data_IF_518845354736
#
_entry.id   IF_518845354736
#
_cell.length_a   1.000
_cell.length_b   1.000
_cell.length_c   1.000
_cell.angle_alpha   90.00
_cell.angle_beta   90.00
_cell.angle_gamma   90.00
#
_symmetry.space_group_name_H-M   'P 1'
#
loop_
_entity.id
_entity.type
_entity.pdbx_description
1 polymer ?
#
# COMPACT_ATOMS: atom_id res chain seq x y z
N UNK A 1 -2.86 -7.22 15.10
CA UNK A 1 -4.41 -6.77 14.30
C UNK A 1 -4.05 -7.23 12.75
N UNK A 2 -2.76 -7.74 11.98
CA UNK A 2 -2.96 -8.41 11.11
C UNK A 2 -3.65 -9.28 11.11
N UNK A 3 -3.37 -10.47 12.14
CA UNK A 3 -4.00 -11.49 12.04
C UNK A 3 -5.73 -11.89 12.33
N UNK A 4 -6.13 -10.73 12.95
CA UNK A 4 -7.80 -10.36 12.88
C UNK A 4 -7.98 -9.78 12.12
N UNK A 5 -6.99 -9.25 10.90
CA UNK A 5 -8.06 -8.30 9.83
C UNK A 5 -8.22 -9.31 8.58
N UNK A 6 -7.24 -10.65 8.83
CA UNK A 6 -7.21 -11.55 7.74
C UNK A 6 -7.95 -12.89 8.27
N UNK A 7 -8.36 -13.08 9.10
CA UNK A 7 -9.30 -13.94 10.10
C UNK A 7 -10.00 -15.27 9.45
N UNK A 8 -10.94 -14.73 9.01
CA UNK A 8 -11.64 -15.41 8.04
C UNK A 8 -11.52 -15.24 6.26
N UNK A 9 -10.09 -14.70 6.31
CA UNK A 9 -9.70 -14.50 4.66
C UNK A 9 -9.50 -16.09 4.04
N UNK A 10 -10.56 -16.87 2.82
CA UNK A 10 -10.22 -17.67 2.05
C UNK A 10 -9.05 -17.52 1.39
N UNK A 11 -9.11 -15.97 0.92
CA UNK A 11 -7.66 -16.14 -0.29
C UNK A 11 -7.02 -14.74 0.80
N UNK A 12 -5.99 -14.60 0.04
CA UNK A 12 -5.04 -13.43 0.31
C UNK A 12 -4.60 -12.84 -0.90
N UNK A 13 -5.15 -11.49 -1.45
CA UNK A 13 -4.23 -11.11 -2.47
C UNK A 13 -2.88 -10.47 -1.92
N UNK A 14 -1.82 -10.31 -2.50
CA UNK A 14 -0.51 -9.63 -1.78
C UNK A 14 -0.76 -8.34 -3.52
N UNK A 15 0.23 -7.13 -3.13
CA UNK A 15 0.32 -6.38 -3.91
C UNK A 15 1.20 -6.06 -4.11
N UNK A 16 2.21 -5.42 -5.33
CA UNK A 16 3.44 -4.00 -5.32
C UNK A 16 3.32 -3.28 -6.68
N UNK A 17 2.53 -2.42 -5.80
CA UNK A 17 2.16 -0.74 -6.71
C UNK A 17 2.99 0.37 -6.62
N UNK A 18 3.33 0.74 -8.16
CA UNK A 18 4.55 2.06 -8.37
C UNK A 18 3.60 3.12 -9.40
N UNK A 19 4.21 4.47 -9.32
CA UNK A 19 3.58 5.38 -10.07
C UNK A 19 4.83 5.67 -11.51
N UNK A 20 5.99 4.36 -11.13
CA UNK A 20 6.96 4.68 -11.75
C UNK A 20 8.03 5.52 -11.61
N UNK A 21 9.31 5.39 -11.90
CA UNK A 21 10.57 5.97 -11.65
C UNK A 21 10.27 7.65 -12.57
N UNK A 22 9.43 7.73 -13.51
CA UNK A 22 9.29 8.99 -13.65
C UNK A 22 8.93 10.68 -13.09
N UNK A 23 8.25 9.99 -11.85
CA UNK A 23 8.42 11.67 -11.40
C UNK A 23 9.66 11.93 -10.29
N UNK A 24 10.12 10.50 -10.22
CA UNK A 24 11.57 10.89 -8.88
C UNK A 24 12.54 11.69 -9.88
N UNK A 25 12.40 10.89 -11.10
CA UNK A 25 13.44 11.76 -12.06
C UNK A 25 13.08 13.59 -12.37
N UNK A 26 12.19 14.02 -12.57
CA UNK A 26 11.86 14.89 -11.80
C UNK A 26 11.88 15.67 -10.85
N UNK A 27 11.47 15.37 -9.64
CA UNK A 27 12.18 15.81 -8.77
C UNK A 27 13.38 15.73 -8.49
N UNK A 28 14.09 15.16 -8.86
CA UNK A 28 15.54 15.53 -8.94
C UNK A 28 16.26 16.38 -10.04
N UNK A 29 15.13 16.40 -11.49
CA UNK A 29 15.84 17.45 -12.25
C UNK A 29 15.37 18.82 -11.58
N UNK A 30 14.18 19.08 -10.82
CA UNK A 30 13.85 20.23 -9.85
C UNK A 30 15.13 20.94 -8.65
N UNK A 31 15.75 19.66 -8.24
CA UNK A 31 16.60 19.78 -7.13
C UNK A 31 17.86 20.04 -7.57
N UNK A 32 18.44 19.50 -8.53
CA UNK A 32 19.21 20.17 -9.18
C UNK A 32 19.44 21.23 -9.95
N UNK A 33 18.16 21.82 -10.01
CA UNK A 33 17.93 23.29 -10.90
C UNK A 33 17.70 24.37 -9.29
N UNK A 34 17.97 23.73 -8.20
CA UNK A 34 17.71 24.59 -7.12
C UNK A 34 16.14 24.90 -6.78
N UNK A 35 15.37 24.30 -7.22
CA UNK A 35 14.30 24.38 -7.68
C UNK A 35 13.21 23.58 -6.04
N UNK A 36 13.61 24.37 -4.89
CA UNK A 36 13.10 23.42 -3.84
C UNK A 36 11.90 23.73 -3.55
N UNK A 37 10.42 24.29 -4.07
CA UNK A 37 9.57 24.65 -3.45
C UNK A 37 8.95 23.77 -4.13
N UNK A 38 9.14 23.88 -5.69
CA UNK A 38 8.38 22.33 -7.08
C UNK A 38 9.04 21.36 -6.83
N UNK A 39 9.98 20.68 -6.61
CA UNK A 39 10.39 19.29 -5.95
C UNK A 39 9.95 18.83 -5.03
N UNK A 40 9.45 19.92 -3.53
CA UNK A 40 8.55 19.41 -2.52
C UNK A 40 7.38 19.06 -2.72
N UNK A 41 6.67 20.41 -4.00
CA UNK A 41 5.09 19.99 -4.13
C UNK A 41 4.96 18.63 -4.83
N UNK A 42 5.89 18.40 -6.00
CA UNK A 42 6.18 17.31 -6.55
C UNK A 42 5.84 16.21 -5.84
N UNK A 43 7.33 15.96 -4.72
CA UNK A 43 6.96 14.97 -4.33
C UNK A 43 5.78 14.87 -3.01
N UNK A 44 5.45 15.74 -2.36
CA UNK A 44 3.63 15.64 -2.20
C UNK A 44 2.85 15.04 -2.34
N UNK A 45 2.97 15.40 -4.09
CA UNK A 45 1.82 15.19 -5.23
C UNK A 45 1.66 13.73 -5.58
N UNK A 46 2.96 13.09 -5.63
CA UNK A 46 3.43 11.98 -5.86
C UNK A 46 3.05 10.96 -4.85
N UNK A 47 2.96 11.73 -3.87
CA UNK A 47 2.87 10.78 -2.59
C UNK A 47 1.35 10.75 -2.44
N UNK A 48 0.60 11.54 -2.70
CA UNK A 48 -1.10 11.23 -2.68
C UNK A 48 -1.43 10.65 -3.76
N UNK A 49 -0.89 11.02 -5.13
CA UNK A 49 -0.70 9.82 -6.04
C UNK A 49 -0.46 8.61 -6.34
N UNK A 50 0.30 7.96 -5.76
CA UNK A 50 0.13 6.13 -5.49
C UNK A 50 -0.69 5.89 -4.24
N UNK A 51 -0.73 6.57 -3.30
CA UNK A 51 -2.01 6.24 -2.67
C UNK A 51 -3.44 6.11 -2.95
N UNK A 52 -3.99 7.37 -3.91
CA UNK A 52 -4.90 7.46 -4.93
C UNK A 52 -4.89 6.16 -5.48
N UNK A 53 -3.76 5.78 -6.40
CA UNK A 53 -3.96 4.30 -7.25
C UNK A 53 -4.28 3.07 -6.36
N UNK A 54 -3.62 2.97 -5.10
CA UNK A 54 -3.79 1.97 -4.66
C UNK A 54 -5.02 1.53 -4.01
N UNK A 55 -5.89 3.07 -3.51
CA UNK A 55 -7.29 3.26 -2.89
C UNK A 55 -7.95 3.08 -4.64
N UNK A 56 -7.88 3.33 -5.51
CA UNK A 56 -8.61 2.79 -6.78
C UNK A 56 -8.67 1.47 -6.90
N UNK A 57 -7.48 0.70 -6.72
CA UNK A 57 -7.08 -0.48 -6.75
C UNK A 57 -7.91 -1.14 -6.04
N UNK A 58 -8.00 -1.24 -4.59
CA UNK A 58 -8.88 -1.56 -3.34
C UNK A 58 -10.19 -1.54 -4.39
N UNK A 59 -11.16 -0.22 -4.56
CA UNK A 59 -11.76 -0.55 -5.23
C UNK A 59 -12.44 -1.56 -6.44
N UNK A 60 -11.45 -1.29 -7.25
CA UNK A 60 -11.59 -2.25 -8.27
C UNK A 60 -12.34 -4.05 -7.72
N UNK A 61 -11.38 -4.18 -6.83
CA UNK A 61 -11.50 -5.41 -5.79
C UNK A 61 -12.47 -5.59 -4.99
N UNK A 62 -12.95 -4.38 -4.78
CA UNK A 62 -13.91 -4.51 -3.67
C UNK A 62 -15.56 -5.12 -4.67
N UNK A 63 -15.34 -4.06 -6.32
CA UNK A 63 -16.64 -3.92 -6.57
C UNK A 63 -16.52 -5.79 -7.72
N UNK A 64 -14.89 -6.26 -7.76
CA UNK A 64 -14.89 -7.68 -8.33
C UNK A 64 -15.59 -8.45 -7.24
N UNK A 65 -14.89 -8.72 -6.42
CA UNK A 65 -15.63 -9.84 -5.36
C UNK A 65 -17.06 -9.59 -5.02
N UNK A 66 -17.72 -8.33 -4.39
CA UNK A 66 -18.80 -8.36 -4.45
C UNK A 66 -19.75 -8.53 -5.80
N UNK A 67 -19.05 -8.95 -6.73
CA UNK A 67 -20.34 -9.28 -7.83
C UNK A 67 -20.08 -10.79 -7.23
N UNK A 68 -19.52 -11.53 -6.49
CA UNK A 68 -19.42 -12.86 -6.43
C UNK A 68 -19.52 -12.91 -4.71
N UNK A 69 -20.59 -12.31 -3.86
CA UNK A 69 -20.68 -12.38 -2.85
C UNK A 69 -20.12 -12.41 -1.82
N UNK A 70 -18.61 -11.91 -2.16
CA UNK A 70 -17.38 -11.52 -1.18
C UNK A 70 -17.33 -10.52 -1.04
N UNK A 71 -16.31 -10.36 0.37
CA UNK A 71 -16.03 -8.73 1.08
C UNK A 71 -14.02 -8.83 1.01
N UNK A 72 -13.62 -8.19 0.63
CA UNK A 72 -12.87 -7.56 0.62
C UNK A 72 -12.32 -6.81 2.51
N UNK A 73 -10.91 -7.31 3.05
CA UNK A 73 -10.76 -6.78 4.46
C UNK A 73 -9.88 -5.45 4.46
N UNK A 74 -9.83 -4.41 5.09
CA UNK A 74 -8.54 -3.73 5.13
C UNK A 74 -7.56 -4.25 4.43
N UNK A 75 -6.71 -3.07 3.96
CA UNK A 75 -5.27 -3.31 3.26
C UNK A 75 -4.53 -3.46 4.63
N UNK A 76 -3.00 -4.30 4.54
CA UNK A 76 -2.01 -3.80 5.53
C UNK A 76 -0.89 -4.31 4.54
N UNK A 77 -0.08 -3.11 5.60
CA UNK A 77 1.62 -3.27 4.65
C UNK A 77 2.25 -3.44 5.95
N UNK A 78 3.71 -3.93 5.37
CA UNK A 78 4.88 -4.21 6.22
C UNK A 78 5.32 -3.11 6.70
N UNK A 79 5.77 -2.46 7.93
CA UNK A 79 5.43 -1.33 8.34
C UNK A 79 4.26 -0.60 9.38
N UNK A 80 3.09 -0.77 9.37
CA UNK A 80 2.23 -0.27 9.74
C UNK A 80 1.89 -1.76 11.14
N UNK A 81 1.04 -0.54 11.77
CA UNK A 81 0.56 -1.71 13.26
C UNK A 81 1.52 -2.68 13.83
N UNK A 82 1.31 -3.48 13.88
CA UNK A 82 1.78 -4.96 14.46
C UNK A 82 2.45 -5.73 13.08
N UNK A 83 2.76 -5.15 12.14
CA UNK A 83 3.93 -6.01 11.09
C UNK A 83 4.97 -5.41 10.86
N UNK A 84 6.07 -5.95 11.12
CA UNK A 84 7.29 -5.40 11.16
C UNK A 84 7.80 -5.02 9.61
N UNK A 85 8.60 -4.28 9.02
CA UNK A 85 8.70 -3.84 7.95
C UNK A 85 10.14 -4.61 7.35
N UNK A 86 10.70 -5.22 8.34
CA UNK A 86 11.37 -6.50 7.44
C UNK A 86 10.92 -7.80 6.79
N UNK A 87 9.33 -7.82 7.17
CA UNK A 87 8.41 -8.86 6.41
C UNK A 87 8.76 -8.14 5.04
N UNK A 88 8.77 -7.67 4.06
CA UNK A 88 8.17 -7.01 3.20
C UNK A 88 9.53 -7.75 2.30
N UNK A 89 10.72 -8.03 3.07
CA UNK A 89 11.47 -9.79 2.24
C UNK A 89 10.52 -10.31 1.97
N UNK A 90 9.81 -10.93 2.72
CA UNK A 90 8.66 -12.02 2.44
C UNK A 90 7.80 -11.85 1.44
N UNK A 91 6.87 -10.92 1.67
CA UNK A 91 5.86 -10.30 0.42
C UNK A 91 6.52 -10.38 -0.49
N UNK A 92 8.06 -9.40 -0.72
CA UNK A 92 8.70 -9.50 -2.21
C UNK A 92 8.84 -10.77 -2.60
N UNK A 93 9.05 -12.14 -1.60
CA UNK A 93 9.35 -13.39 -2.50
C UNK A 93 8.35 -13.76 -3.24
N UNK A 94 7.14 -13.71 -2.94
CA UNK A 94 6.21 -13.98 -3.66
C UNK A 94 5.61 -13.51 -4.87
N UNK A 95 6.19 -12.34 -5.66
CA UNK A 95 6.29 -12.24 -6.60
C UNK A 95 7.61 -12.41 -7.68
N UNK A 96 7.80 -12.48 -9.19
CA UNK A 96 9.03 -12.50 -9.53
C UNK A 96 8.96 -10.63 -10.02
N UNK A 97 10.00 -10.40 -9.21
CA UNK A 97 10.55 -9.46 -9.07
C UNK A 97 11.41 -8.54 -10.48
N UNK A 98 11.36 -9.90 -11.13
CA UNK A 98 11.89 -9.25 -12.50
C UNK A 98 10.39 -8.70 -13.83
N UNK A 99 9.39 -8.95 -12.98
CA UNK A 99 7.91 -8.44 -13.91
C UNK A 99 7.32 -6.77 -13.18
N UNK A 100 8.43 -6.66 -12.07
CA UNK A 100 7.69 -6.16 -11.46
C UNK A 100 8.95 -4.71 -11.54
N UNK A 101 8.54 -3.58 -11.99
CA UNK A 101 9.39 -2.15 -11.99
C UNK A 101 9.59 -1.18 -10.72
N UNK A 102 9.78 -2.60 -9.33
CA UNK A 102 10.20 -2.29 -8.05
C UNK A 102 11.22 -3.17 -7.87
N UNK A 103 12.08 -2.11 -7.00
CA UNK A 103 13.58 -3.21 -6.33
C UNK A 103 12.88 -2.67 -5.07
N UNK A 104 13.00 -3.76 -3.98
CA UNK A 104 13.70 -3.89 -2.64
C UNK A 104 14.84 -4.36 -2.56
N UNK A 105 15.03 -2.60 -1.34
CA UNK A 105 16.15 -2.29 -1.37
C UNK A 105 17.12 -3.52 0.15
N UNK A 106 18.13 -3.29 0.60
CA UNK A 106 18.55 -4.05 1.90
C UNK A 106 17.93 -3.73 3.10
N UNK A 107 17.33 -2.13 2.64
CA UNK A 107 16.64 -1.23 4.09
C UNK A 107 15.40 -1.61 4.57
N UNK A 108 14.55 -2.34 3.76
CA UNK A 108 13.11 -2.61 2.86
C UNK A 108 12.79 -1.64 2.59
N UNK A 109 13.55 -0.77 2.23
CA UNK A 109 12.53 0.61 1.38
C UNK A 109 12.36 0.31 -0.46
N UNK A 110 11.69 0.47 -0.67
CA UNK A 110 11.31 0.38 -2.15
C UNK A 110 11.58 1.75 -3.30
N UNK A 111 12.20 0.86 -4.45
CA UNK A 111 12.44 1.77 -5.31
C UNK A 111 11.95 1.65 -6.95
N UNK A 112 11.22 2.70 -7.49
CA UNK A 112 10.52 3.47 -6.95
C UNK A 112 10.30 3.56 -5.38
N UNK A 113 10.67 5.05 -5.20
CA UNK A 113 10.09 5.39 -3.29
C UNK A 113 8.14 5.89 -3.43
N UNK A 114 7.83 5.98 -4.69
CA UNK A 114 6.55 6.40 -4.62
C UNK A 114 5.61 4.74 -5.24
N UNK A 115 6.23 3.77 -4.29
CA UNK A 115 5.63 2.50 -4.23
C UNK A 115 4.73 2.22 -2.82
N UNK A 116 4.56 1.08 -3.11
CA UNK A 116 3.69 0.72 -1.44
C UNK A 116 3.69 -0.79 -2.03
N UNK A 117 3.56 -1.75 -1.03
CA UNK A 117 2.97 -3.12 -0.92
C UNK A 117 2.54 -3.47 0.24
N UNK A 118 1.18 -4.08 -0.05
CA UNK A 118 0.41 -4.92 1.12
C UNK A 118 -0.33 -6.09 0.85
N UNK A 119 -1.11 -6.12 1.46
CA UNK A 119 -1.98 -7.58 1.47
C UNK A 119 -3.65 -7.41 2.00
N UNK A 120 -4.69 -7.94 1.38
CA UNK A 120 -5.84 -7.50 1.93
C UNK A 120 -5.85 -9.06 1.86
N UNK A 121 -7.23 -9.77 2.23
CA UNK A 121 -8.10 -10.70 2.65
C UNK A 121 -9.46 -10.53 1.67
N UNK A 122 -9.58 -11.84 1.45
CA UNK A 122 -11.03 -12.22 0.48
C UNK A 122 -11.57 -12.93 1.18
N UNK A 123 -13.06 -12.59 1.98
CA UNK A 123 -13.93 -13.32 2.70
C UNK A 123 -14.94 -13.34 1.86
N UNK A 124 -15.97 -14.13 2.70
CA UNK A 124 -17.44 -14.55 2.37
C UNK A 124 -18.19 -12.91 2.66
N UNK A 125 -18.78 -12.82 2.25
CA UNK A 125 -19.89 -11.60 2.39
C UNK A 125 -20.32 -11.40 3.72
N UNK A 126 -20.76 -12.20 4.75
CA UNK A 126 -20.88 -12.51 6.10
C UNK A 126 -20.18 -12.40 7.34
N UNK A 127 -19.05 -12.14 6.70
CA UNK A 127 -17.46 -11.99 7.65
C UNK A 127 -17.72 -10.66 8.46
N UNK A 128 -17.24 -10.71 9.84
CA UNK A 128 -17.09 -9.36 10.60
C UNK A 128 -15.77 -8.83 9.64
N UNK A 129 -15.95 -7.67 9.15
CA UNK A 129 -15.03 -6.75 9.19
C UNK A 129 -13.74 -6.03 10.04
N UNK A 130 -12.90 -6.43 10.54
CA UNK A 130 -12.25 -5.41 11.39
C UNK A 130 -11.37 -4.41 10.74
N UNK A 131 -11.85 -3.61 11.16
CA UNK A 131 -10.57 -2.34 11.26
C UNK A 131 -9.90 -1.60 12.07
N UNK A 132 -8.55 -1.77 12.17
CA UNK A 132 -6.88 -1.70 12.75
C UNK A 132 -7.35 -0.50 13.26
N UNK A 133 -7.84 0.70 12.72
CA UNK A 133 -7.80 1.85 12.86
C UNK A 133 -8.62 2.22 14.08
N UNK A 134 -9.68 1.64 14.44
CA UNK A 134 -10.58 1.71 15.23
C UNK A 134 -9.91 1.25 17.35
N UNK A 135 -9.02 0.42 17.38
CA UNK A 135 -8.03 0.48 18.06
C UNK A 135 -6.61 1.26 18.01
N UNK A 136 -6.60 2.24 17.17
CA UNK A 136 -5.34 3.16 17.25
C UNK A 136 -5.17 3.87 17.84
N UNK A 137 -4.21 4.16 18.79
CA UNK A 137 -4.40 5.63 20.00
C UNK A 137 -4.14 6.85 19.54
N UNK A 138 -3.83 6.67 18.59
CA UNK A 138 -3.23 7.55 18.09
C UNK A 138 -4.41 9.20 17.21
N UNK A 139 -5.19 9.86 18.31
CA UNK A 139 -6.24 10.50 18.20
C UNK A 139 -6.72 11.83 17.27
N UNK A 140 -4.99 12.01 16.24
CA UNK A 140 -5.26 13.27 15.09
C UNK A 140 -4.54 12.55 14.39
N UNK A 141 -4.99 11.27 13.75
CA UNK A 141 -4.83 10.91 12.14
C UNK A 141 -5.41 11.02 11.25
N UNK A 142 -4.80 11.85 10.28
CA UNK A 142 -5.47 12.46 8.67
C UNK A 142 -5.91 11.51 8.16
N UNK A 143 -4.93 9.99 8.01
CA UNK A 143 -5.09 9.32 7.05
C UNK A 143 -6.16 8.16 7.89
N UNK A 144 -6.61 8.23 8.71
CA UNK A 144 -7.28 7.61 9.47
C UNK A 144 -8.76 6.89 8.76
N UNK A 145 -9.00 6.09 8.52
CA UNK A 145 -9.76 4.45 7.71
C UNK A 145 -11.08 4.55 8.55
N UNK A 146 -11.91 4.35 8.20
CA UNK A 146 -13.35 4.19 8.97
C UNK A 146 -14.26 3.06 8.53
#
# INVERSE_FOLDING_TARGET
KLARTLKNAEEIVCFVGTIGTGVEHEINRLLGKQKLADAYILDAMASVAVENMIDRFQDLMENRFGEEDRTVTFRFSPGYCDWPVTQQKKLFNIFDTKEIDVELLDSCLMKPRKSISGVFGITPQESESYNPCRDCPTRRCESRRN
#
